data_IF_450574317944
#
_entry.id   IF_450574317944
#
_cell.length_a   1.000
_cell.length_b   1.000
_cell.length_c   1.000
_cell.angle_alpha   90.00
_cell.angle_beta   90.00
_cell.angle_gamma   90.00
#
_symmetry.space_group_name_H-M   'P 1'
#
loop_
_entity.id
_entity.type
_entity.pdbx_description
1 polymer ?
#
# COMPACT_ATOMS: atom_id res chain seq x y z
N UNK A 1 -24.93 7.74 17.85
CA UNK A 1 -23.70 7.49 17.36
C UNK A 1 -23.64 9.04 16.54
N UNK A 2 -22.30 9.66 16.92
CA UNK A 2 -22.43 11.39 16.81
C UNK A 2 -21.37 10.92 15.13
N UNK A 3 -22.53 11.18 14.10
CA UNK A 3 -21.77 11.66 12.69
C UNK A 3 -22.12 13.12 12.53
N UNK A 4 -20.75 13.92 12.57
CA UNK A 4 -20.25 15.18 11.70
C UNK A 4 -21.63 15.25 10.42
N UNK A 5 -21.32 14.92 9.77
CA UNK A 5 -22.09 14.65 8.25
C UNK A 5 -22.06 13.51 8.01
N UNK A 6 -23.34 13.55 6.98
CA UNK A 6 -23.76 12.23 6.55
C UNK A 6 -24.46 12.32 5.14
N UNK A 7 -24.41 12.24 3.89
CA UNK A 7 -25.06 11.87 3.05
C UNK A 7 -25.93 10.56 3.04
N UNK A 8 -26.84 10.49 2.62
CA UNK A 8 -28.01 9.81 2.45
C UNK A 8 -29.08 9.55 1.02
N UNK A 9 -28.88 8.66 0.60
CA UNK A 9 -29.19 8.18 -0.85
C UNK A 9 -28.44 7.81 -1.69
N UNK A 10 -28.62 7.68 -3.20
CA UNK A 10 -28.09 7.44 -4.14
C UNK A 10 -28.04 8.81 -4.67
N UNK A 11 -26.70 9.16 -5.38
CA UNK A 11 -26.44 10.62 -6.52
C UNK A 11 -26.14 11.34 -5.96
N UNK A 12 -25.82 11.48 -4.84
CA UNK A 12 -24.91 12.83 -4.14
C UNK A 12 -23.61 12.73 -5.17
N UNK A 13 -23.53 14.28 -5.48
CA UNK A 13 -22.53 14.40 -6.60
C UNK A 13 -21.75 16.29 -6.10
N UNK A 14 -20.57 15.97 -6.50
CA UNK A 14 -19.73 17.24 -6.00
C UNK A 14 -19.78 17.61 -4.31
N UNK A 15 -19.82 16.99 -3.88
CA UNK A 15 -20.09 17.40 -2.13
C UNK A 15 -18.54 17.90 -1.62
N UNK A 16 -18.58 19.03 -1.29
CA UNK A 16 -17.47 19.67 -1.24
C UNK A 16 -17.73 20.27 0.47
N UNK A 17 -16.47 19.69 1.10
CA UNK A 17 -16.48 19.99 2.74
C UNK A 17 -14.98 20.82 3.15
N UNK A 18 -14.87 21.95 3.26
CA UNK A 18 -13.82 22.92 3.00
C UNK A 18 -13.76 23.83 4.16
N UNK A 19 -12.29 23.33 4.05
CA UNK A 19 -11.69 24.47 5.84
C UNK A 19 -12.45 24.50 7.04
N UNK A 20 -12.92 23.16 7.17
CA UNK A 20 -13.98 23.23 8.37
C UNK A 20 -12.83 22.54 9.37
N UNK A 21 -13.29 22.68 10.50
CA UNK A 21 -12.80 21.80 12.55
C UNK A 21 -13.67 21.23 12.91
N UNK A 22 -13.61 19.70 12.67
CA UNK A 22 -14.36 18.69 13.34
C UNK A 22 -13.69 17.84 14.58
N UNK A 23 -14.58 18.09 15.43
CA UNK A 23 -13.77 18.03 17.31
C UNK A 23 -15.04 16.75 17.40
N UNK A 24 -14.29 15.92 17.93
CA UNK A 24 -15.37 14.58 18.44
C UNK A 24 -15.39 14.75 20.18
N UNK A 25 -16.41 14.60 20.63
CA UNK A 25 -16.26 15.11 22.01
C UNK A 25 -16.71 13.41 22.94
N UNK A 26 -15.88 12.45 22.22
CA UNK A 26 -15.60 11.06 22.34
C UNK A 26 -14.08 10.59 23.40
N UNK A 27 -14.46 10.65 24.46
CA UNK A 27 -13.37 10.49 25.52
C UNK A 27 -12.33 9.54 25.73
N UNK A 28 -13.03 8.59 24.93
CA UNK A 28 -11.83 7.32 25.22
C UNK A 28 -10.90 7.52 24.94
N UNK A 29 -9.71 7.44 25.37
CA UNK A 29 -8.05 7.59 24.99
C UNK A 29 -7.76 6.67 23.99
N UNK A 30 -8.65 5.14 24.06
CA UNK A 30 -8.52 4.17 23.07
C UNK A 30 -9.56 4.47 21.49
N UNK A 31 -8.72 4.64 20.58
CA UNK A 31 -9.86 4.93 19.43
C UNK A 31 -10.52 3.95 18.75
N UNK A 32 -10.20 2.51 19.23
CA UNK A 32 -11.16 1.57 18.91
C UNK A 32 -12.41 1.44 19.71
N UNK A 33 -12.27 2.17 20.65
CA UNK A 33 -13.94 2.64 21.80
C UNK A 33 -15.19 3.45 21.01
N UNK A 34 -14.00 4.47 19.78
CA UNK A 34 -15.10 5.54 19.38
C UNK A 34 -15.69 5.15 18.27
N UNK A 35 -16.65 5.50 18.37
CA UNK A 35 -17.65 5.34 17.44
C UNK A 35 -18.75 6.39 16.39
N UNK A 36 -17.68 7.34 16.79
CA UNK A 36 -18.12 8.51 15.84
C UNK A 36 -17.29 8.77 14.69
N UNK A 37 -17.97 9.30 13.36
CA UNK A 37 -17.76 9.67 11.88
C UNK A 37 -18.13 10.65 11.63
N UNK A 38 -16.80 11.58 10.99
CA UNK A 38 -16.75 12.50 11.13
C UNK A 38 -17.40 13.04 9.92
N UNK A 39 -17.26 12.15 8.59
CA UNK A 39 -18.52 12.48 7.56
C UNK A 39 -18.59 10.60 6.57
N UNK A 40 -19.57 10.59 6.75
CA UNK A 40 -20.44 9.27 6.06
C UNK A 40 -20.70 9.46 4.66
N UNK A 41 -20.05 9.52 3.53
CA UNK A 41 -20.31 9.60 2.56
C UNK A 41 -20.70 8.76 0.69
N UNK A 42 -22.14 8.90 0.41
CA UNK A 42 -22.25 8.02 -0.76
C UNK A 42 -21.74 9.63 -1.48
N UNK A 43 -21.06 9.28 -2.56
CA UNK A 43 -21.16 10.38 -3.78
C UNK A 43 -20.08 10.06 -4.24
N UNK A 44 -20.41 10.66 -5.76
CA UNK A 44 -19.26 10.67 -7.03
C UNK A 44 -19.01 12.12 -6.61
N UNK A 45 -17.28 12.28 -6.60
CA UNK A 45 -16.54 13.61 -6.86
C UNK A 45 -16.55 14.49 -5.84
N UNK A 46 -16.78 13.93 -4.89
CA UNK A 46 -15.86 14.31 -3.23
C UNK A 46 -14.86 15.11 -3.33
N UNK A 47 -15.08 16.66 -2.82
CA UNK A 47 -13.81 17.22 -2.73
C UNK A 47 -13.63 17.75 -0.63
N UNK A 48 -12.78 17.04 -0.28
CA UNK A 48 -12.69 16.97 0.80
C UNK A 48 -11.28 17.90 1.28
N UNK A 49 -11.14 18.91 1.38
CA UNK A 49 -10.08 19.71 1.45
C UNK A 49 -9.49 20.63 2.66
N UNK A 50 -8.30 20.93 3.00
CA UNK A 50 -8.25 21.91 3.84
C UNK A 50 -8.74 21.83 5.37
N UNK A 51 -9.42 21.05 5.69
CA UNK A 51 -10.01 20.06 6.67
C UNK A 51 -8.91 19.82 8.45
N UNK A 52 -9.49 19.97 9.42
CA UNK A 52 -8.87 19.48 10.42
C UNK A 52 -9.65 18.14 11.09
N UNK A 53 -9.64 16.94 10.99
CA UNK A 53 -10.69 16.06 11.89
C UNK A 53 -9.92 15.73 13.31
N UNK A 54 -10.66 15.51 14.34
CA UNK A 54 -9.83 15.33 15.80
C UNK A 54 -10.31 14.45 16.27
N UNK A 55 -9.84 13.63 16.95
CA UNK A 55 -10.44 12.58 17.58
C UNK A 55 -11.39 11.53 17.17
N UNK A 56 -12.03 11.36 15.96
CA UNK A 56 -12.82 10.32 15.72
C UNK A 56 -12.74 8.82 15.78
N UNK A 57 -13.57 8.21 15.65
CA UNK A 57 -13.60 6.60 15.49
C UNK A 57 -12.94 6.76 14.11
N UNK A 58 -13.39 6.94 13.12
CA UNK A 58 -13.14 7.37 11.85
C UNK A 58 -13.56 8.69 11.35
N UNK A 59 -12.34 9.05 10.71
CA UNK A 59 -12.70 10.78 10.00
C UNK A 59 -13.63 10.60 9.02
N UNK A 60 -13.05 9.44 7.98
CA UNK A 60 -14.79 9.17 6.44
C UNK A 60 -15.02 8.08 6.44
N UNK A 61 -16.05 7.70 6.03
CA UNK A 61 -16.44 6.39 5.66
C UNK A 61 -16.71 6.95 4.22
N UNK A 62 -16.30 6.52 3.05
CA UNK A 62 -17.03 6.91 1.87
C UNK A 62 -16.85 5.92 0.91
N UNK A 63 -18.51 5.37 0.07
CA UNK A 63 -18.83 5.13 -0.72
C UNK A 63 -18.89 5.58 -2.24
N UNK A 64 -18.56 5.72 -3.41
CA UNK A 64 -18.35 6.15 -4.55
C UNK A 64 -17.03 6.10 -5.16
N UNK A 65 -16.99 7.14 -6.19
CA UNK A 65 -15.47 7.36 -6.81
C UNK A 65 -15.07 8.72 -7.64
N UNK A 66 -14.02 8.92 -8.06
CA UNK A 66 -13.58 10.35 -7.93
C UNK A 66 -13.44 11.68 -7.23
N UNK A 67 -13.49 10.96 -5.79
CA UNK A 67 -12.89 11.64 -4.50
C UNK A 67 -11.26 12.43 -4.69
N UNK A 68 -11.71 13.63 -3.90
CA UNK A 68 -10.49 14.25 -3.56
C UNK A 68 -10.21 14.85 -2.23
N UNK A 69 -8.96 14.11 -2.00
CA UNK A 69 -8.80 14.55 -0.58
C UNK A 69 -7.29 15.57 -0.49
N UNK A 70 -7.26 16.64 -0.24
CA UNK A 70 -6.21 17.52 0.11
C UNK A 70 -6.29 18.38 0.95
N UNK A 71 -5.09 18.51 1.35
CA UNK A 71 -4.59 19.44 2.86
C UNK A 71 -5.31 19.27 3.84
N UNK A 72 -5.81 18.15 4.03
CA UNK A 72 -6.51 17.46 5.50
C UNK A 72 -5.31 17.33 6.97
N UNK A 73 -5.57 17.50 8.14
CA UNK A 73 -4.88 17.18 8.65
C UNK A 73 -5.68 16.42 9.63
N UNK A 74 -5.65 14.57 9.52
CA UNK A 74 -6.36 14.14 10.23
C UNK A 74 -6.02 13.54 11.37
N UNK A 75 -6.22 13.75 12.34
CA UNK A 75 -5.74 13.03 14.07
C UNK A 75 -6.63 12.82 15.04
N UNK A 76 -6.13 11.74 15.53
CA UNK A 76 -6.54 10.64 16.23
C UNK A 76 -6.61 11.23 17.47
N UNK A 77 -5.43 11.71 17.92
CA UNK A 77 -4.90 12.03 19.19
C UNK A 77 -5.33 10.76 19.97
N UNK A 78 -4.84 9.88 19.85
CA UNK A 78 -4.45 8.59 20.80
C UNK A 78 -3.04 8.29 21.58
N UNK A 79 -3.45 8.41 22.71
CA UNK A 79 -2.35 8.55 24.14
C UNK A 79 -2.17 6.89 24.14
N UNK A 80 -2.82 5.88 23.72
CA UNK A 80 -2.30 4.21 24.18
C UNK A 80 -1.05 3.81 23.38
N UNK A 81 -0.04 3.44 24.32
CA UNK A 81 1.14 2.73 23.49
C UNK A 81 0.71 1.73 23.46
N UNK A 82 1.27 1.40 22.26
CA UNK A 82 0.86 -0.11 21.25
C UNK A 82 -0.56 -0.48 21.28
N UNK A 83 -1.39 0.25 20.84
CA UNK A 83 -2.80 0.37 21.24
C UNK A 83 -3.49 0.49 19.86
N UNK A 84 -4.17 -0.28 19.94
CA UNK A 84 -5.04 -0.43 18.23
C UNK A 84 -5.30 0.74 17.86
N UNK A 85 -5.25 0.70 16.44
CA UNK A 85 -5.61 1.75 15.54
C UNK A 85 -6.89 1.83 15.10
N UNK A 86 -7.71 2.95 14.59
CA UNK A 86 -8.99 2.64 13.43
C UNK A 86 -8.83 3.29 12.10
N UNK A 87 -9.42 2.94 11.34
CA UNK A 87 -8.96 3.50 10.29
C UNK A 87 -10.03 5.23 9.89
N UNK A 88 -8.31 5.96 9.22
CA UNK A 88 -9.00 7.29 9.43
C UNK A 88 -9.77 7.59 8.41
N UNK A 89 -9.80 6.79 6.98
CA UNK A 89 -10.25 6.96 5.88
C UNK A 89 -10.77 5.48 5.45
N UNK A 90 -11.79 4.77 5.12
CA UNK A 90 -12.74 3.82 4.62
C UNK A 90 -13.18 4.34 3.27
N UNK A 91 -12.59 3.17 2.49
CA UNK A 91 -13.05 3.89 0.87
C UNK A 91 -13.87 2.14 0.71
N UNK A 92 -14.44 2.48 0.56
CA UNK A 92 -15.99 0.92 0.29
C UNK A 92 -16.11 0.76 -0.75
N UNK A 93 -15.88 0.92 -1.64
CA UNK A 93 -15.88 0.49 -3.10
C UNK A 93 -14.78 0.33 -3.55
N UNK A 94 -14.06 -1.05 -4.57
CA UNK A 94 -13.01 -1.59 -5.02
C UNK A 94 -12.42 -0.26 -6.09
N UNK A 95 -13.28 -0.01 -7.10
CA UNK A 95 -12.60 1.00 -8.06
C UNK A 95 -13.01 2.51 -7.77
N UNK A 96 -12.21 2.99 -7.14
CA UNK A 96 -12.54 4.37 -6.22
C UNK A 96 -12.00 5.63 -7.10
N UNK A 97 -11.20 5.53 -8.40
CA UNK A 97 -10.64 6.52 -9.52
C UNK A 97 -10.23 7.91 -8.26
N UNK A 98 -9.75 7.72 -7.34
CA UNK A 98 -9.65 8.68 -6.04
C UNK A 98 -8.16 9.57 -5.83
N UNK A 99 -7.93 10.81 -5.53
CA UNK A 99 -6.94 11.17 -5.31
C UNK A 99 -6.50 11.74 -3.34
N UNK A 100 -5.80 11.33 -2.90
CA UNK A 100 -5.65 11.46 -1.42
C UNK A 100 -3.83 12.19 -1.25
N UNK A 101 -4.05 13.61 -1.55
CA UNK A 101 -2.37 13.95 -1.51
C UNK A 101 -2.08 15.55 -0.65
N UNK A 102 -1.46 15.44 -0.20
CA UNK A 102 -0.91 17.10 0.70
C UNK A 102 -1.69 16.77 2.44
N UNK A 103 -2.01 16.06 2.47
CA UNK A 103 -2.45 15.94 3.63
C UNK A 103 -1.79 14.97 5.15
N UNK A 104 -2.34 15.38 6.10
CA UNK A 104 -1.32 15.16 7.68
C UNK A 104 -2.43 14.08 8.17
N UNK A 105 -1.50 12.79 8.34
CA UNK A 105 -2.35 11.66 8.57
C UNK A 105 -1.69 11.18 9.76
N UNK A 106 -2.17 11.38 11.20
CA UNK A 106 -1.35 10.86 12.05
C UNK A 106 -2.39 9.90 12.91
N UNK A 107 -2.01 8.93 13.34
CA UNK A 107 -2.61 7.88 14.45
C UNK A 107 -3.62 6.99 13.59
N UNK A 108 -3.59 6.84 12.29
CA UNK A 108 -4.71 6.39 11.65
C UNK A 108 -3.89 6.28 10.44
N UNK A 109 -4.84 5.12 9.35
CA UNK A 109 -4.61 4.63 8.25
C UNK A 109 -5.80 4.45 7.11
N UNK A 110 -5.43 4.35 6.28
CA UNK A 110 -6.42 4.36 5.02
C UNK A 110 -6.57 2.55 4.75
N UNK A 111 -8.32 2.33 4.88
CA UNK A 111 -8.43 1.12 4.65
C UNK A 111 -9.25 1.14 3.02
N UNK A 112 -9.22 -0.01 2.71
CA UNK A 112 -9.89 0.08 1.20
C UNK A 112 -10.45 -1.16 0.90
N UNK A 113 -11.76 -1.20 0.90
CA UNK A 113 -12.54 -2.53 0.97
C UNK A 113 -13.70 -2.54 -0.07
N UNK A 114 -14.15 -3.86 -0.10
CA UNK A 114 -15.25 -4.13 -0.81
C UNK A 114 -16.88 -4.60 0.04
N UNK A 115 -16.52 -4.46 1.58
CA UNK A 115 -17.57 -4.91 2.72
C UNK A 115 -19.15 -4.32 1.83
N UNK A 116 -19.47 -4.05 1.29
CA UNK A 116 -20.59 -3.60 1.14
C UNK A 116 -21.37 -4.01 -0.16
N UNK A 117 -20.17 -4.51 -0.82
CA UNK A 117 -20.79 -5.04 -2.27
C UNK A 117 -21.79 -6.15 -2.02
N UNK A 118 -22.95 -6.62 -2.21
CA UNK A 118 -24.30 -7.23 -2.54
C UNK A 118 -23.60 -8.49 -2.65
N UNK A 119 -22.92 -8.61 -3.61
CA UNK A 119 -22.21 -9.94 -4.22
C UNK A 119 -20.24 -10.04 -4.25
N UNK A 120 -19.99 -10.12 -3.50
CA UNK A 120 -18.60 -9.42 -2.77
C UNK A 120 -17.74 -10.51 -4.13
N UNK A 121 -17.70 -11.39 -4.07
CA UNK A 121 -16.77 -12.43 -5.21
C UNK A 121 -16.64 -11.33 -6.65
N UNK A 122 -15.28 -11.44 -7.14
CA UNK A 122 -14.76 -10.26 -8.31
C UNK A 122 -15.63 -11.12 -9.70
N UNK A 123 -16.13 -10.17 -10.30
CA UNK A 123 -17.28 -10.98 -11.50
C UNK A 123 -16.98 -9.90 -12.79
N UNK A 124 -16.31 -8.53 -12.35
CA UNK A 124 -16.00 -7.47 -13.14
C UNK A 124 -14.99 -7.24 -14.01
N UNK A 125 -14.58 -6.37 -14.24
CA UNK A 125 -13.43 -5.68 -15.37
C UNK A 125 -12.64 -4.87 -14.01
N UNK A 126 -13.21 -4.52 -13.09
CA UNK A 126 -12.32 -3.39 -12.08
C UNK A 126 -12.12 -4.17 -10.93
N UNK A 127 -10.98 -4.36 -10.10
CA UNK A 127 -10.91 -4.48 -9.28
C UNK A 127 -10.57 -3.44 -7.98
N UNK A 128 -9.67 -3.46 -7.14
CA UNK A 128 -8.95 -3.05 -6.13
C UNK A 128 -8.03 -1.40 -6.86
N UNK A 129 -8.70 -0.36 -7.52
CA UNK A 129 -8.09 0.27 -8.52
C UNK A 129 -8.68 1.85 -8.44
N UNK A 130 -7.33 2.55 -9.59
CA UNK A 130 -7.56 4.05 -9.66
C UNK A 130 -7.36 4.81 -8.26
N UNK A 131 -6.46 4.13 -7.29
CA UNK A 131 -5.98 5.02 -6.14
C UNK A 131 -4.97 5.82 -6.27
N UNK A 132 -4.34 7.04 -5.65
CA UNK A 132 -3.46 7.67 -6.24
C UNK A 132 -3.08 8.35 -4.67
N UNK A 133 -2.15 7.98 -3.73
CA UNK A 133 -1.78 7.97 -2.37
C UNK A 133 -0.31 9.24 -2.57
N UNK A 134 -0.33 10.33 -2.55
CA UNK A 134 1.32 11.19 -3.08
C UNK A 134 1.00 11.97 -2.37
N UNK A 135 2.44 12.39 -1.44
CA UNK A 135 2.57 13.34 -1.01
C UNK A 135 2.09 13.99 0.52
N UNK A 136 1.76 12.80 1.08
CA UNK A 136 1.22 12.67 2.00
C UNK A 136 2.62 13.13 3.55
N UNK A 137 2.04 13.46 4.61
CA UNK A 137 3.00 12.77 5.45
C UNK A 137 2.31 12.13 6.64
N UNK A 138 2.28 10.68 6.60
CA UNK A 138 1.78 9.62 7.68
C UNK A 138 2.96 9.26 9.12
N UNK A 139 2.15 9.71 10.02
CA UNK A 139 2.72 9.14 11.31
C UNK A 139 1.69 8.32 11.94
N UNK A 140 2.77 7.43 13.01
CA UNK A 140 2.18 7.05 14.26
C UNK A 140 3.01 6.68 15.30
N UNK A 141 2.48 7.09 16.45
CA UNK A 141 2.71 6.96 17.78
C UNK A 141 2.55 5.44 18.70
N UNK A 142 3.71 4.76 19.04
CA UNK A 142 3.51 3.87 19.79
C UNK A 142 3.04 2.70 19.24
N UNK A 143 2.63 2.72 17.85
CA UNK A 143 1.87 1.29 17.17
C UNK A 143 2.02 -0.06 17.32
N UNK A 144 0.75 -0.57 17.16
CA UNK A 144 1.25 -2.47 17.40
C UNK A 144 2.02 -3.01 16.12
N UNK A 145 2.54 -4.14 16.31
CA UNK A 145 3.66 -4.73 15.40
C UNK A 145 2.52 -4.89 13.59
N UNK A 146 1.68 -5.15 14.25
CA UNK A 146 0.25 -5.28 12.57
C UNK A 146 -0.23 -3.99 11.59
N UNK A 147 0.22 -2.89 12.43
CA UNK A 147 -0.23 -1.54 11.88
C UNK A 147 0.94 -1.60 11.06
N UNK A 148 -0.57 -1.01 9.63
CA UNK A 148 -0.14 -0.40 8.23
C UNK A 148 -0.96 0.83 8.04
N UNK A 149 -0.39 1.62 6.85
CA UNK A 149 -1.21 3.08 6.72
C UNK A 149 -2.11 2.97 6.05
N UNK A 150 -1.65 1.69 4.82
CA UNK A 150 -2.91 1.43 3.53
C UNK A 150 -3.04 0.10 3.51
N UNK A 151 -3.90 -0.10 3.49
CA UNK A 151 -4.52 -1.31 4.27
C UNK A 151 -5.62 -1.77 3.26
N UNK A 152 -5.62 -2.83 2.36
CA UNK A 152 -6.84 -3.75 1.71
C UNK A 152 -7.34 -4.58 2.21
N UNK A 153 -8.83 -5.04 2.15
CA UNK A 153 -8.89 -5.56 3.05
C UNK A 153 -10.26 -5.90 2.15
N UNK A 154 -9.91 -7.27 1.22
CA UNK A 154 -10.77 -7.85 0.42
C UNK A 154 -12.20 -8.83 0.91
N UNK A 155 -13.44 -8.08 0.20
CA UNK A 155 -14.21 -9.26 0.75
C UNK A 155 -14.72 -9.84 -0.45
N UNK A 156 -14.72 -11.59 -0.64
CA UNK A 156 -14.99 -12.22 -1.06
C UNK A 156 -13.31 -12.79 -2.21
N UNK A 157 -13.73 -13.72 -2.96
CA UNK A 157 -12.77 -14.58 -3.88
C UNK A 157 -12.54 -13.30 -5.04
N UNK A 158 -11.17 -13.57 -5.89
CA UNK A 158 -10.80 -13.20 -6.97
C UNK A 158 -10.23 -11.73 -7.22
N UNK A 159 -10.16 -10.72 -6.04
CA UNK A 159 -9.69 -9.24 -6.28
C UNK A 159 -8.31 -9.62 -6.25
N UNK A 160 -7.89 -8.25 -6.82
CA UNK A 160 -6.51 -8.09 -7.08
C UNK A 160 -6.22 -6.39 -7.03
N UNK A 161 -5.22 -6.30 -7.12
CA UNK A 161 -5.05 -4.40 -7.54
C UNK A 161 -4.67 -4.19 -8.74
N UNK A 162 -5.44 -3.32 -9.03
CA UNK A 162 -5.22 -2.73 -10.77
C UNK A 162 -5.19 -1.04 -10.03
N UNK A 163 -3.88 -0.76 -10.50
CA UNK A 163 -3.79 0.70 -10.61
C UNK A 163 -3.81 1.72 -9.49
N UNK A 164 -2.91 1.10 -8.63
CA UNK A 164 -2.75 1.89 -7.08
C UNK A 164 -1.06 2.52 -7.60
N UNK A 165 -1.07 3.86 -6.97
CA UNK A 165 0.37 4.24 -7.07
C UNK A 165 0.34 5.30 -5.17
N UNK A 166 1.42 4.56 -4.85
CA UNK A 166 1.89 5.51 -3.47
C UNK A 166 3.41 6.46 -3.65
N UNK A 167 3.36 7.16 -3.92
CA UNK A 167 4.46 8.12 -4.55
C UNK A 167 4.68 9.50 -3.86
N UNK A 168 6.09 9.45 -3.45
CA UNK A 168 6.81 10.69 -2.58
C UNK A 168 5.70 11.19 -1.38
N UNK A 169 5.13 10.22 -0.45
CA UNK A 169 4.89 10.36 0.69
C UNK A 169 5.75 10.03 2.14
N UNK A 170 5.71 10.97 2.33
CA UNK A 170 6.22 10.28 4.25
C UNK A 170 5.90 9.20 5.25
N UNK A 171 6.60 8.56 5.74
CA UNK A 171 5.93 7.27 6.59
C UNK A 171 6.89 7.69 8.19
N UNK A 172 6.24 7.89 9.40
CA UNK A 172 7.18 7.79 10.16
C UNK A 172 6.40 7.21 11.47
N UNK A 173 7.01 6.11 11.63
CA UNK A 173 6.55 5.92 13.35
C UNK A 173 7.80 6.39 14.57
N UNK A 174 6.82 6.68 15.62
CA UNK A 174 7.48 7.18 16.60
C UNK A 174 7.21 5.94 17.56
N UNK A 175 8.73 6.15 18.71
CA UNK A 175 8.49 5.67 19.85
C UNK A 175 8.61 3.44 19.97
N UNK A 176 8.66 3.70 18.59
CA UNK A 176 8.43 2.14 18.10
C UNK A 176 9.05 1.66 16.32
N UNK A 177 8.82 0.67 15.98
CA UNK A 177 9.36 -0.17 14.55
C UNK A 177 7.88 -0.04 13.85
N UNK A 178 6.92 0.38 12.95
CA UNK A 178 6.07 -0.03 12.23
C UNK A 178 7.06 -1.59 11.06
N UNK A 179 6.49 -2.44 10.97
CA UNK A 179 7.09 -3.21 10.00
C UNK A 179 6.93 -3.03 8.62
N UNK A 180 5.47 -2.87 7.94
CA UNK A 180 5.20 -1.94 6.61
C UNK A 180 4.42 -0.85 6.96
N UNK A 181 4.24 -0.27 5.33
CA UNK A 181 3.83 0.72 5.40
C UNK A 181 2.07 0.07 4.76
N UNK A 182 2.30 -1.10 4.30
CA UNK A 182 0.89 -1.49 3.44
C UNK A 182 0.92 -3.09 3.89
N UNK A 183 -0.01 -3.02 3.86
CA UNK A 183 -0.85 -4.99 4.05
C UNK A 183 -1.80 -5.11 3.39
N UNK A 184 -2.03 -6.22 3.04
CA UNK A 184 -3.72 -7.01 3.08
C UNK A 184 -3.89 -7.51 4.41
N UNK A 185 -5.26 -7.61 4.88
CA UNK A 185 -6.14 -7.60 6.07
C UNK A 185 -6.86 -9.00 4.94
N UNK A 186 -6.59 -10.43 5.42
CA UNK A 186 -6.71 -11.54 4.69
C UNK A 186 -7.90 -12.01 5.74
N UNK A 187 -8.33 -11.41 6.93
CA UNK A 187 -9.38 -11.91 7.77
C UNK A 187 -10.54 -12.20 6.82
N UNK A 188 -11.10 -11.90 5.93
CA UNK A 188 -12.11 -12.74 5.24
C UNK A 188 -11.28 -13.09 3.97
N UNK A 189 -10.93 -12.32 2.94
CA UNK A 189 -10.39 -12.80 1.83
C UNK A 189 -8.77 -12.40 1.43
N UNK A 190 -8.30 -13.45 0.08
CA UNK A 190 -6.83 -12.82 -0.03
C UNK A 190 -7.40 -12.32 -1.23
N UNK A 191 -5.87 -11.75 -2.09
CA UNK A 191 -5.81 -11.21 -3.61
C UNK A 191 -5.44 -12.41 -3.88
N UNK A 192 -6.01 -12.09 -5.57
CA UNK A 192 -5.37 -12.79 -6.70
C UNK A 192 -4.05 -12.46 -7.30
N UNK A 193 -3.03 -12.20 -6.63
CA UNK A 193 -1.67 -11.98 -6.72
C UNK A 193 -1.10 -12.07 -8.17
N UNK A 194 -1.87 -13.40 -8.96
CA UNK A 194 -1.45 -13.20 -10.42
C UNK A 194 -2.26 -12.87 -11.54
N UNK A 195 -2.71 -11.65 -10.66
CA UNK A 195 -3.40 -10.90 -11.76
C UNK A 195 -3.18 -8.98 -11.61
N UNK A 196 -2.33 -8.96 -10.43
CA UNK A 196 -2.20 -7.77 -9.78
C UNK A 196 -1.22 -7.46 -10.98
N UNK A 197 -1.42 -5.40 -11.10
CA UNK A 197 -0.94 -4.89 -12.66
C UNK A 197 -1.35 -3.36 -11.66
N UNK A 198 -0.25 -2.49 -12.83
CA UNK A 198 -0.30 -1.17 -13.04
C UNK A 198 0.05 -0.56 -11.31
N UNK A 199 0.87 -1.03 -10.18
CA UNK A 199 1.43 -1.02 -8.84
C UNK A 199 2.29 0.25 -9.04
N UNK A 200 2.19 0.78 -8.44
CA UNK A 200 3.79 1.78 -8.12
C UNK A 200 3.83 2.26 -6.44
N UNK A 201 4.67 1.93 -6.03
CA UNK A 201 5.45 2.31 -5.11
C UNK A 201 6.75 2.79 -4.96
N UNK A 202 6.99 3.78 -5.33
CA UNK A 202 8.25 5.00 -5.74
C UNK A 202 8.22 6.55 -4.94
N UNK A 203 9.85 6.85 -4.51
CA UNK A 203 10.11 8.42 -4.31
C UNK A 203 9.06 8.53 -2.45
N UNK A 204 9.10 7.57 -1.52
CA UNK A 204 8.30 7.19 -0.88
C UNK A 204 9.35 7.53 0.57
N UNK A 205 9.62 8.29 1.75
CA UNK A 205 10.52 7.97 2.65
C UNK A 205 10.22 7.73 3.91
N UNK A 206 11.04 6.61 4.33
CA UNK A 206 11.13 5.38 5.92
C UNK A 206 11.56 6.36 7.01
N UNK A 207 11.04 5.88 8.30
CA UNK A 207 11.66 6.59 8.85
C UNK A 207 10.72 5.28 10.58
N UNK A 208 11.73 4.93 10.96
CA UNK A 208 11.58 3.70 11.68
C UNK A 208 10.49 3.01 10.94
N UNK A 209 10.90 2.46 9.75
CA UNK A 209 10.10 0.97 9.22
C UNK A 209 10.94 0.37 8.80
N UNK A 210 10.54 -1.28 9.36
CA UNK A 210 10.92 -1.99 9.33
C UNK A 210 11.60 -2.89 8.32
N UNK A 211 10.83 -3.03 6.50
CA UNK A 211 10.77 -3.44 5.64
C UNK A 211 10.26 -1.90 4.43
N UNK A 212 11.20 -1.53 3.83
CA UNK A 212 10.82 -0.56 2.78
C UNK A 212 9.93 -1.20 1.39
N UNK A 213 9.10 -0.62 1.25
CA UNK A 213 7.86 -1.18 0.44
C UNK A 213 8.08 -0.45 -0.78
N UNK A 214 8.92 -1.13 -2.26
CA UNK A 214 8.99 -0.43 -3.67
C UNK A 214 9.09 -1.32 -4.45
N UNK A 215 7.89 -0.52 -5.99
CA UNK A 215 8.10 -0.97 -6.98
C UNK A 215 7.69 -0.38 -8.25
N UNK A 216 8.92 -0.02 -9.11
CA UNK A 216 9.57 -1.47 -9.25
C UNK A 216 10.94 -1.20 -8.45
N UNK A 217 11.52 -2.05 -7.95
CA UNK A 217 12.57 -2.41 -6.85
C UNK A 217 14.12 -2.56 -7.79
N UNK A 218 14.95 -2.46 -7.55
CA UNK A 218 16.30 -2.81 -7.92
C UNK A 218 17.13 -3.34 -6.90
N UNK A 219 17.64 -4.53 -6.82
CA UNK A 219 18.40 -5.21 -5.77
C UNK A 219 19.93 -5.08 -6.37
N UNK A 220 20.25 -4.91 -5.63
CA UNK A 220 22.19 -5.43 -5.73
C UNK A 220 22.60 -6.81 -5.51
N UNK A 221 22.88 -7.83 -6.00
CA UNK A 221 23.55 -9.32 -5.88
C UNK A 221 24.74 -9.47 -6.11
N UNK A 222 25.28 -9.87 -5.07
CA UNK A 222 26.92 -10.40 -5.32
C UNK A 222 26.92 -11.79 -5.01
N UNK A 223 27.31 -12.54 -6.36
CA UNK A 223 27.75 -14.06 -6.24
C UNK A 223 28.78 -14.22 -6.04
N UNK A 224 29.75 -14.73 -4.76
CA UNK A 224 30.71 -14.75 -4.50
C UNK A 224 32.06 -16.05 -4.58
N UNK A 225 31.11 -16.67 -4.63
CA UNK A 225 31.40 -18.34 -5.19
C UNK A 225 30.86 -18.80 -6.75
N UNK A 226 31.32 -19.37 -7.66
CA UNK A 226 30.83 -19.41 -8.74
C UNK A 226 29.30 -20.25 -8.72
N UNK A 227 28.30 -20.24 -9.31
CA UNK A 227 27.34 -20.90 -9.18
C UNK A 227 26.72 -20.79 -10.70
N UNK A 228 25.93 -21.93 -11.26
CA UNK A 228 25.17 -21.56 -12.54
C UNK A 228 23.75 -21.30 -12.33
N UNK A 229 23.23 -20.84 -10.93
CA UNK A 229 22.09 -20.53 -10.71
C UNK A 229 22.17 -19.74 -9.58
N UNK A 230 21.94 -18.27 -10.09
CA UNK A 230 21.82 -17.20 -8.73
C UNK A 230 20.18 -16.75 -8.29
N UNK A 231 19.90 -16.99 -7.20
CA UNK A 231 18.17 -16.68 -6.57
C UNK A 231 18.81 -15.23 -5.90
N UNK A 232 17.75 -14.55 -6.13
CA UNK A 232 17.40 -13.21 -5.49
C UNK A 232 16.15 -13.01 -4.91
N UNK A 233 15.98 -12.73 -3.63
CA UNK A 233 14.79 -12.97 -3.14
C UNK A 233 14.44 -11.19 -2.82
N UNK A 234 13.37 -10.92 -3.68
CA UNK A 234 12.34 -9.55 -3.77
C UNK A 234 11.55 -9.52 -2.32
N UNK A 235 11.13 -10.50 -1.51
CA UNK A 235 10.38 -10.49 -0.47
C UNK A 235 9.71 -9.75 0.17
N UNK A 236 11.05 -9.03 0.88
CA UNK A 236 10.95 -8.27 2.26
C UNK A 236 10.76 -6.72 1.27
N UNK A 237 10.65 -6.14 -0.24
CA UNK A 237 10.40 -5.02 -0.54
C UNK A 237 9.13 -5.06 -1.79
N UNK A 238 8.75 -6.09 -2.00
CA UNK A 238 7.45 -6.40 -3.07
C UNK A 238 6.38 -5.91 -1.95
N UNK A 239 5.29 -4.98 -2.68
CA UNK A 239 3.89 -4.51 -2.04
C UNK A 239 3.30 -5.66 -1.83
N UNK A 240 2.39 -5.29 -1.00
CA UNK A 240 1.67 -6.28 -0.19
C UNK A 240 1.54 -8.04 -0.14
N UNK A 241 3.43 -8.14 0.07
CA UNK A 241 3.26 -9.41 -0.01
C UNK A 241 3.29 -10.71 -1.23
N UNK A 242 3.61 -9.20 -2.57
CA UNK A 242 3.45 -9.75 -3.57
C UNK A 242 4.63 -10.48 -4.59
N UNK A 243 4.44 -11.41 -5.37
CA UNK A 243 5.45 -12.33 -6.23
C UNK A 243 6.09 -11.53 -7.31
N UNK A 244 7.66 -11.94 -7.21
CA UNK A 244 8.39 -11.15 -8.13
C UNK A 244 7.82 -11.58 -9.51
N UNK A 245 7.53 -10.76 -10.13
CA UNK A 245 6.39 -11.51 -11.34
C UNK A 245 7.02 -10.62 -12.93
N UNK A 246 7.65 -9.39 -13.06
CA UNK A 246 8.38 -9.18 -13.90
C UNK A 246 10.04 -8.93 -13.27
N UNK A 247 10.78 -8.93 -14.57
CA UNK A 247 12.04 -8.12 -14.51
C UNK A 247 12.22 -7.35 -15.63
N UNK A 248 12.63 -5.96 -14.99
CA UNK A 248 12.50 -4.82 -16.19
C UNK A 248 14.15 -4.71 -16.41
N UNK A 249 14.72 -5.15 -15.32
CA UNK A 249 16.41 -5.18 -16.17
C UNK A 249 17.33 -6.46 -15.67
N UNK A 250 18.27 -6.74 -16.06
CA UNK A 250 19.01 -7.59 -15.28
C UNK A 250 20.75 -6.73 -15.70
N UNK A 251 21.46 -5.99 -14.75
CA UNK A 251 22.85 -5.20 -15.41
C UNK A 251 23.54 -5.89 -14.83
N UNK A 252 25.16 -6.32 -15.50
CA UNK A 252 25.84 -6.68 -14.56
C UNK A 252 26.96 -4.95 -14.07
N UNK A 253 27.47 -5.24 -12.87
CA UNK A 253 28.08 -4.21 -12.38
C UNK A 253 29.75 -5.12 -12.27
N UNK A 254 30.65 -4.79 -13.36
CA UNK A 254 31.87 -5.34 -13.55
C UNK A 254 31.59 -6.70 -14.25
N UNK A 255 33.09 -6.96 -14.57
CA UNK A 255 33.16 -8.69 -15.33
C UNK A 255 32.20 -9.99 -14.46
N UNK A 256 31.47 -10.61 -15.06
CA UNK A 256 31.16 -11.38 -14.94
C UNK A 256 32.04 -12.74 -15.20
N UNK A 257 32.79 -13.91 -14.24
CA UNK A 257 33.67 -14.20 -14.51
C UNK A 257 33.35 -15.94 -13.88
N UNK A 258 34.30 -16.46 -15.24
CA UNK A 258 34.28 -17.95 -14.73
C UNK A 258 36.10 -18.74 -14.69
N UNK A 259 36.20 -19.34 -13.74
CA UNK A 259 38.18 -19.74 -13.97
C UNK A 259 38.50 -18.67 -14.13
N UNK A 260 38.66 -17.49 -13.51
CA UNK A 260 39.25 -16.20 -13.71
C UNK A 260 39.23 -15.74 -15.36
N UNK A 261 38.44 -16.34 -15.80
CA UNK A 261 38.20 -15.80 -17.47
C UNK A 261 36.81 -14.52 -17.17
N UNK A 262 36.58 -13.74 -18.04
CA UNK A 262 35.70 -12.92 -18.55
C UNK A 262 34.67 -13.68 -19.14
N UNK A 263 33.23 -13.79 -19.08
CA UNK A 263 32.22 -14.39 -19.50
C UNK A 263 31.55 -13.52 -20.45
N UNK A 264 31.08 -13.48 -21.69
CA UNK A 264 30.62 -12.71 -22.54
C UNK A 264 28.92 -13.15 -22.93
N UNK A 265 27.79 -13.35 -21.45
CA UNK A 265 26.97 -14.38 -21.87
C UNK A 265 25.60 -13.64 -20.95
N UNK A 266 24.43 -13.32 -21.41
CA UNK A 266 23.63 -13.00 -20.59
C UNK A 266 23.09 -13.82 -19.79
N UNK A 267 22.03 -14.16 -18.84
CA UNK A 267 21.53 -15.44 -18.28
C UNK A 267 20.18 -15.70 -18.90
N UNK A 268 19.34 -16.86 -18.68
CA UNK A 268 18.73 -16.43 -18.96
C UNK A 268 17.49 -16.49 -17.44
N UNK A 269 16.65 -15.45 -17.32
CA UNK A 269 15.44 -15.29 -16.55
C UNK A 269 14.23 -16.14 -15.80
N UNK A 270 14.26 -16.51 -14.91
CA UNK A 270 13.04 -17.23 -14.38
C UNK A 270 12.16 -16.26 -13.30
N UNK A 271 11.18 -15.75 -13.39
CA UNK A 271 10.37 -14.93 -12.31
C UNK A 271 9.18 -16.18 -11.25
N UNK A 272 9.12 -15.18 -10.43
CA UNK A 272 8.29 -16.23 -9.42
C UNK A 272 8.79 -17.58 -8.92
N UNK A 273 10.35 -17.27 -9.12
CA UNK A 273 11.18 -18.76 -8.58
C UNK A 273 10.87 -18.53 -6.63
N UNK A 274 11.79 -19.78 -6.14
CA UNK A 274 11.25 -19.97 -4.43
C UNK A 274 9.92 -20.22 -4.46
N UNK A 275 9.54 -20.71 -3.67
CA UNK A 275 8.32 -21.54 -2.75
C UNK A 275 7.39 -20.34 -2.41
N UNK A 276 7.58 -19.24 -2.08
CA UNK A 276 7.04 -17.75 -1.94
C UNK A 276 6.63 -16.93 -3.20
N UNK A 277 7.46 -17.45 -4.43
CA UNK A 277 7.20 -16.52 -5.56
C UNK A 277 7.84 -15.34 -5.18
N UNK A 278 8.92 -14.97 -4.61
CA UNK A 278 9.23 -13.69 -4.64
C UNK A 278 10.79 -13.73 -5.26
N UNK A 279 11.37 -14.66 -5.64
CA UNK A 279 12.73 -14.81 -5.89
C UNK A 279 12.61 -15.22 -7.43
N UNK A 280 13.59 -13.89 -7.76
CA UNK A 280 14.05 -14.18 -9.41
C UNK A 280 15.61 -15.09 -9.47
N UNK A 281 15.51 -16.36 -10.20
CA UNK A 281 16.20 -17.25 -10.69
C UNK A 281 17.03 -16.65 -12.21
N UNK A 282 18.66 -16.17 -12.07
CA UNK A 282 19.17 -15.78 -12.79
C UNK A 282 20.19 -17.16 -13.36
N UNK A 283 19.76 -18.07 -14.46
CA UNK A 283 20.91 -19.17 -14.78
C UNK A 283 21.61 -18.86 -16.09
N UNK A 284 22.93 -19.13 -15.34
CA UNK A 284 24.20 -18.65 -16.56
C UNK A 284 24.27 -20.50 -17.49
N UNK A 285 24.69 -19.72 -18.33
CA UNK A 285 25.28 -21.34 -19.34
C UNK A 285 26.63 -22.10 -18.72
N UNK A 286 27.26 -21.28 -17.77
CA UNK A 286 28.05 -22.40 -16.85
C UNK A 286 28.40 -21.56 -15.62
N UNK A 287 28.86 -22.15 -14.29
CA UNK A 287 29.29 -21.55 -13.14
C UNK A 287 29.98 -20.29 -13.22
N UNK A 288 29.61 -19.64 -13.06
CA UNK A 288 30.32 -17.80 -12.59
C UNK A 288 30.23 -16.98 -11.61
N UNK A 289 30.87 -16.17 -11.53
CA UNK A 289 30.83 -15.32 -10.14
C UNK A 289 30.57 -13.60 -10.61
N UNK A 290 30.18 -13.13 -9.62
CA UNK A 290 30.20 -11.62 -9.95
C UNK A 290 29.01 -10.89 -9.06
N UNK A 291 28.87 -9.14 -9.93
CA UNK A 291 27.66 -8.70 -9.72
C UNK A 291 27.28 -8.11 -10.42
N UNK A 292 25.56 -8.21 -9.93
CA UNK A 292 24.32 -7.88 -10.87
C UNK A 292 23.62 -6.79 -10.35
N UNK A 293 22.49 -6.17 -10.69
CA UNK A 293 21.59 -5.15 -10.70
C UNK A 293 20.42 -6.10 -10.98
N UNK A 294 19.73 -5.82 -10.15
CA UNK A 294 18.19 -6.79 -10.33
C UNK A 294 17.08 -6.27 -10.13
N UNK A 295 15.92 -5.39 -11.15
CA UNK A 295 15.13 -4.46 -11.45
C UNK A 295 13.80 -5.23 -11.33
N UNK A 296 13.28 -6.16 -10.70
CA UNK A 296 11.71 -6.46 -10.33
C UNK A 296 10.53 -5.59 -9.92
N UNK A 297 9.15 -6.23 -10.79
CA UNK A 297 8.11 -5.96 -10.42
C UNK A 297 7.41 -7.03 -9.45
N UNK A 298 6.07 -6.49 -8.63
CA UNK A 298 5.22 -7.18 -8.24
C UNK A 298 3.48 -7.22 -9.43
N UNK A 299 4.26 -6.64 -10.57
CA UNK A 299 2.78 -6.53 -11.45
C UNK A 299 3.33 -6.67 -12.73
N UNK A 300 2.36 -7.13 -13.66
CA UNK A 300 2.65 -6.84 -14.99
C UNK A 300 1.94 -5.47 -15.70
N UNK A 301 2.72 -4.69 -15.88
CA UNK A 301 1.68 -3.16 -16.37
C UNK A 301 0.98 -3.64 -17.51
N UNK A 302 0.51 -4.49 -18.49
CA UNK A 302 0.21 -4.59 -19.69
C UNK A 302 -0.24 -5.79 -19.72
#
# INVERSE_FOLDING_TARGET
RDRGMTSIGEGCQDLQIDRCHFVSNELSANATERTSIAFNVNANDAKIRDNRFQRFGHTGVVFGNGHLFVGNHWFQGDNVTDGPRTAGLVLTEPNVKSVITGNYIDNSFIEWTNEHDAAPDFSSEFSFGGLTVTGNIFTVNDAAPWFSWVVIKPYGSGHFIQGLSVTGNAFKSLNGTTDRIEKVDTSIADLAYGSVRNVIFDGNTFNSIGQVTQNPVTLQYDQESEAAVWSIDFGGYLPFGGRAREVVSVVAEGAITSQQATIFAAPYVTTEAGSAKTEIALTWPEAVKGRVHVTARVDKPV
#
